data_IF_093679211215
#
_entry.id   IF_093679211215
#
_cell.length_a   1.000
_cell.length_b   1.000
_cell.length_c   1.000
_cell.angle_alpha   90.00
_cell.angle_beta   90.00
_cell.angle_gamma   90.00
#
_symmetry.space_group_name_H-M   'P 1'
#
loop_
_entity.id
_entity.type
_entity.pdbx_description
1 polymer ?
#
# COMPACT_ATOMS: atom_id res chain seq x y z
N UNK A 1 -21.15 -31.47 21.38
CA UNK A 1 -21.44 -30.02 20.73
C UNK A 1 -20.60 -29.32 20.61
N UNK A 2 -19.66 -29.29 19.27
CA UNK A 2 -18.87 -28.41 18.86
C UNK A 2 -19.79 -27.86 18.19
N UNK A 3 -19.58 -26.09 18.21
CA UNK A 3 -20.24 -24.55 17.68
C UNK A 3 -19.99 -24.98 16.18
N UNK A 4 -20.93 -25.10 15.89
CA UNK A 4 -21.27 -24.75 14.19
C UNK A 4 -21.22 -24.08 13.23
N UNK A 5 -21.78 -22.17 14.34
CA UNK A 5 -21.98 -21.13 14.59
C UNK A 5 -20.53 -20.02 13.58
N UNK A 6 -18.95 -20.97 14.28
CA UNK A 6 -18.05 -20.43 13.44
C UNK A 6 -17.93 -20.92 11.86
N UNK A 7 -18.85 -21.47 11.62
CA UNK A 7 -18.73 -22.27 9.75
C UNK A 7 -19.64 -21.53 8.86
N UNK A 8 -20.51 -20.88 9.73
CA UNK A 8 -21.10 -19.84 8.59
C UNK A 8 -20.92 -18.68 8.56
N UNK A 9 -20.11 -18.00 9.49
CA UNK A 9 -19.78 -16.97 9.60
C UNK A 9 -18.81 -16.34 8.73
N UNK A 10 -17.94 -17.65 7.96
CA UNK A 10 -16.43 -17.62 7.39
C UNK A 10 -17.04 -17.87 5.62
N UNK A 11 -18.65 -18.15 5.62
CA UNK A 11 -19.59 -18.66 4.37
C UNK A 11 -19.73 -17.12 3.75
N UNK A 12 -20.08 -15.97 4.51
CA UNK A 12 -20.59 -14.70 4.31
C UNK A 12 -19.33 -13.73 4.21
N UNK A 13 -18.16 -14.33 5.19
CA UNK A 13 -17.10 -13.16 5.12
C UNK A 13 -16.37 -13.56 3.90
N UNK A 14 -16.99 -14.21 3.57
CA UNK A 14 -15.45 -14.66 2.08
C UNK A 14 -15.41 -13.78 0.91
N UNK A 15 -16.71 -13.06 0.56
CA UNK A 15 -16.44 -11.96 -0.30
C UNK A 15 -16.17 -10.60 0.03
N UNK A 16 -16.38 -10.36 1.07
CA UNK A 16 -16.54 -8.73 1.82
C UNK A 16 -14.95 -8.85 2.57
N UNK A 17 -14.23 -9.87 2.93
CA UNK A 17 -13.14 -9.88 3.66
C UNK A 17 -12.03 -9.94 2.15
N UNK A 18 -12.37 -10.89 1.29
CA UNK A 18 -11.49 -10.66 0.03
C UNK A 18 -11.79 -9.03 -0.43
N UNK A 19 -12.61 -8.22 -0.59
CA UNK A 19 -12.67 -6.59 -1.17
C UNK A 19 -11.82 -6.11 -0.34
N UNK A 20 -12.02 -6.19 1.43
CA UNK A 20 -11.32 -5.43 2.49
C UNK A 20 -9.51 -5.90 2.32
N UNK A 21 -9.26 -7.10 1.65
CA UNK A 21 -7.92 -7.63 1.78
C UNK A 21 -7.46 -7.05 0.59
N UNK A 22 -8.15 -6.92 -0.82
CA UNK A 22 -7.75 -6.10 -1.93
C UNK A 22 -7.63 -4.40 -2.12
N UNK A 23 -8.84 -3.74 -1.00
CA UNK A 23 -8.36 -2.47 -0.84
C UNK A 23 -7.29 -2.16 -0.19
N UNK A 24 -6.98 -3.34 0.88
CA UNK A 24 -6.01 -3.35 1.70
C UNK A 24 -4.88 -2.60 0.99
N UNK A 25 -4.51 -4.09 0.01
CA UNK A 25 -3.13 -4.23 -0.48
C UNK A 25 -3.44 -3.12 -1.55
N UNK A 26 -4.09 -2.42 -2.74
CA UNK A 26 -4.34 -1.15 -3.29
C UNK A 26 -3.82 0.16 -2.26
N UNK A 27 -4.51 0.28 -1.04
CA UNK A 27 -3.71 1.25 0.14
C UNK A 27 -2.47 1.40 0.35
N UNK A 28 -2.09 0.23 0.50
CA UNK A 28 -0.61 0.10 1.01
C UNK A 28 0.31 0.08 -0.28
N UNK A 29 0.24 -0.28 -1.18
CA UNK A 29 0.91 -0.21 -2.44
C UNK A 29 0.78 1.26 -3.19
N UNK A 30 -0.25 2.06 -3.14
CA UNK A 30 -0.16 3.83 -3.61
C UNK A 30 -0.22 4.49 -2.72
N UNK A 31 0.12 4.20 -1.46
CA UNK A 31 -0.30 4.87 -0.25
C UNK A 31 1.71 5.90 0.02
N UNK A 32 2.89 4.50 0.05
CA UNK A 32 4.14 4.94 0.11
C UNK A 32 4.31 6.27 -1.32
N UNK A 33 3.69 6.02 -2.83
CA UNK A 33 3.82 7.09 -3.45
C UNK A 33 3.47 8.42 -3.63
N UNK A 34 2.26 8.53 -2.59
CA UNK A 34 1.60 9.42 -2.23
C UNK A 34 1.92 10.42 -0.84
N UNK A 35 2.07 9.69 -0.54
CA UNK A 35 3.21 10.17 0.76
C UNK A 35 4.75 10.69 0.22
N UNK A 36 5.12 9.73 -0.52
CA UNK A 36 6.48 10.28 -1.15
C UNK A 36 6.58 11.61 -2.01
N UNK A 37 5.38 11.98 -2.71
CA UNK A 37 4.97 12.87 -3.43
C UNK A 37 4.72 14.00 -2.47
N UNK A 38 4.05 13.86 -1.33
CA UNK A 38 4.38 15.10 -0.70
C UNK A 38 5.20 15.36 0.21
N UNK A 39 6.32 14.83 0.63
CA UNK A 39 7.32 15.02 0.86
C UNK A 39 8.55 15.77 -0.27
N UNK A 40 8.90 15.64 -1.32
CA UNK A 40 9.07 15.77 -2.42
C UNK A 40 8.44 17.54 -2.74
N UNK A 41 7.30 17.68 -2.80
CA UNK A 41 6.61 18.93 -3.00
C UNK A 41 6.97 19.83 -1.69
N UNK A 42 7.33 19.12 -0.36
CA UNK A 42 7.86 19.95 0.63
C UNK A 42 8.57 20.22 0.86
N UNK A 43 9.88 19.64 0.18
CA UNK A 43 11.27 19.98 0.15
C UNK A 43 11.52 20.99 -0.97
N UNK A 44 10.90 20.80 -1.83
CA UNK A 44 11.01 21.71 -2.85
C UNK A 44 10.37 23.24 -2.63
N UNK A 45 9.82 23.41 -1.73
CA UNK A 45 8.94 24.68 -1.10
C UNK A 45 10.04 25.37 0.04
N UNK A 46 10.57 24.54 0.29
CA UNK A 46 11.62 25.25 1.33
C UNK A 46 13.11 25.59 0.73
N UNK A 47 13.21 24.65 -0.26
CA UNK A 47 14.47 25.05 -1.44
C UNK A 47 14.25 26.47 -2.14
N UNK A 48 15.20 27.22 -1.95
CA UNK A 48 15.22 28.46 -1.94
C UNK A 48 16.23 29.18 -3.30
N UNK A 49 16.88 27.82 -4.08
CA UNK A 49 17.93 28.06 -4.88
C UNK A 49 17.65 27.09 -6.19
N UNK A 50 16.56 26.00 -5.98
CA UNK A 50 16.56 25.13 -7.46
C UNK A 50 15.54 25.52 -8.46
N UNK A 51 16.13 25.70 -9.49
CA UNK A 51 14.80 26.26 -10.55
C UNK A 51 14.65 24.65 -11.40
N UNK A 52 14.66 23.59 -10.83
CA UNK A 52 14.17 22.20 -11.30
C UNK A 52 13.93 21.26 -10.22
N UNK A 53 13.22 22.10 -9.32
CA UNK A 53 12.54 21.73 -7.94
C UNK A 53 11.04 21.09 -8.61
N UNK A 54 10.77 19.94 -8.60
CA UNK A 54 9.20 19.39 -8.84
C UNK A 54 9.52 17.97 -9.46
N UNK A 55 8.10 17.40 -9.62
CA UNK A 55 7.50 15.74 -10.01
C UNK A 55 8.70 15.15 -10.68
N UNK A 56 9.90 14.92 -10.59
CA UNK A 56 10.98 14.06 -11.31
C UNK A 56 10.81 12.57 -10.72
N UNK A 57 10.91 12.10 -12.14
CA UNK A 57 11.00 10.15 -11.72
C UNK A 57 12.52 10.22 -11.07
N UNK A 58 13.52 10.55 -11.19
CA UNK A 58 14.50 10.40 -10.39
C UNK A 58 14.27 10.48 -8.77
N UNK A 59 13.43 11.28 -8.47
CA UNK A 59 13.21 10.99 -7.13
C UNK A 59 12.34 10.33 -6.61
N UNK A 60 11.72 9.32 -6.71
CA UNK A 60 10.82 7.65 -6.96
C UNK A 60 12.06 6.37 -7.34
N UNK A 61 13.11 6.78 -7.98
CA UNK A 61 14.20 6.08 -7.75
C UNK A 61 15.91 6.07 -7.21
N UNK A 62 15.32 7.36 -5.92
CA UNK A 62 16.42 7.15 -4.62
C UNK A 62 16.09 5.46 -3.77
N UNK A 63 17.09 5.69 -3.40
CA UNK A 63 17.30 4.14 -2.73
C UNK A 63 16.25 4.41 -0.98
N UNK A 64 16.32 5.55 -1.03
CA UNK A 64 15.33 6.26 0.55
C UNK A 64 14.10 5.94 0.35
N UNK A 65 13.30 5.89 -0.73
CA UNK A 65 11.92 5.83 -1.08
C UNK A 65 11.75 4.26 -1.29
N UNK A 66 12.91 3.69 -2.18
CA UNK A 66 12.57 1.87 -2.07
C UNK A 66 12.64 1.29 -0.45
N UNK A 67 13.24 1.48 -0.04
CA UNK A 67 13.47 1.16 1.25
C UNK A 67 12.19 1.80 2.29
N UNK A 68 11.57 2.84 2.10
CA UNK A 68 10.28 3.08 3.00
C UNK A 68 9.19 2.08 2.49
N UNK A 69 9.01 2.43 0.98
CA UNK A 69 7.87 1.28 0.27
C UNK A 69 8.16 -0.14 0.09
N UNK A 70 9.70 -0.49 0.61
CA UNK A 70 9.27 -2.22 0.71
C UNK A 70 8.91 -2.84 1.75
N UNK A 71 8.80 -2.46 3.01
CA UNK A 71 7.66 -2.88 3.44
C UNK A 71 6.08 -3.14 3.11
N UNK A 72 5.95 -1.55 3.06
CA UNK A 72 4.04 -1.73 2.52
C UNK A 72 3.93 -2.67 1.41
N UNK A 73 5.00 -2.67 0.14
CA UNK A 73 4.98 -3.30 -0.67
C UNK A 73 4.81 -4.79 -0.46
N UNK A 74 5.85 -5.40 0.06
CA UNK A 74 6.04 -6.66 0.66
C UNK A 74 4.34 -7.26 1.30
N UNK A 75 3.99 -6.30 2.51
CA UNK A 75 2.22 -6.16 2.89
C UNK A 75 1.44 -6.69 2.06
N UNK A 76 1.35 -5.83 0.55
CA UNK A 76 0.31 -5.86 -0.28
C UNK A 76 0.36 -6.99 -0.80
N UNK A 77 1.50 -7.05 -1.11
CA UNK A 77 1.58 -9.11 -1.80
C UNK A 77 1.23 -9.70 -1.26
N UNK A 78 1.67 -9.81 0.01
CA UNK A 78 1.13 -10.91 1.08
C UNK A 78 -0.53 -10.87 1.21
N UNK A 79 -1.19 -9.73 1.51
CA UNK A 79 -2.23 -9.35 1.42
C UNK A 79 -3.00 -9.98 0.25
N UNK A 80 -2.32 -9.68 -0.92
CA UNK A 80 -3.00 -10.01 -2.26
C UNK A 80 -2.62 -11.43 -2.78
N UNK A 81 -1.95 -12.17 -2.32
CA UNK A 81 -1.60 -13.23 -2.16
C UNK A 81 -2.38 -14.54 -0.97
N UNK A 82 -2.71 -13.77 -0.34
CA UNK A 82 -3.90 -14.32 0.87
C UNK A 82 -5.24 -14.63 0.25
N UNK A 83 -5.87 -13.09 -0.38
CA UNK A 83 -6.38 -12.82 -0.89
C UNK A 83 -7.03 -14.01 -2.12
N UNK A 84 -5.91 -14.27 -3.17
CA UNK A 84 -5.98 -15.09 -4.33
C UNK A 84 -5.65 -16.44 -3.43
N UNK A 85 -4.73 -17.07 -2.52
CA UNK A 85 -4.88 -18.34 -2.33
C UNK A 85 -6.64 -19.10 -1.47
N UNK A 86 -6.86 -17.74 -1.14
CA UNK A 86 -8.72 -18.14 -0.59
C UNK A 86 -10.05 -17.37 -1.84
N UNK A 87 -9.46 -18.11 -3.33
CA UNK A 87 -10.17 -18.60 -4.30
C UNK A 87 -10.31 -20.13 -3.91
#
# INVERSE_FOLDING_TARGET
MADLSGCFLFRGLGPMLKTFLYGLAACLFVGPIAVWIYFVELACAYQTSNADCGFQLANFLDSEFFVLAALPWILAGFCAFLGFKRR
#
